data_IF_497873267830
#
_entry.id   IF_497873267830
#
_cell.length_a   1.000
_cell.length_b   1.000
_cell.length_c   1.000
_cell.angle_alpha   90.00
_cell.angle_beta   90.00
_cell.angle_gamma   90.00
#
_symmetry.space_group_name_H-M   'P 1'
#
loop_
_entity.id
_entity.type
_entity.pdbx_description
1 polymer ?
#
# COMPACT_ATOMS: atom_id res chain seq x y z
N UNK A 1 30.67 54.51 -22.44
CA UNK A 1 30.99 53.03 -22.64
C UNK A 1 30.98 52.27 -21.50
N UNK A 2 30.87 53.05 -20.09
CA UNK A 2 30.79 52.56 -18.96
C UNK A 2 29.12 52.13 -18.53
N UNK A 3 28.25 52.76 -18.91
CA UNK A 3 26.54 52.67 -18.64
C UNK A 3 26.43 51.39 -20.00
N UNK A 4 27.05 50.81 -20.63
CA UNK A 4 26.37 49.79 -21.31
C UNK A 4 27.07 48.54 -20.57
N UNK A 5 28.21 48.59 -20.03
CA UNK A 5 28.86 47.19 -19.54
C UNK A 5 28.23 47.24 -17.91
N UNK A 6 27.64 48.46 -17.51
CA UNK A 6 26.63 47.77 -15.94
C UNK A 6 25.73 47.35 -16.62
N UNK A 7 24.76 47.66 -17.66
CA UNK A 7 23.62 46.91 -18.17
C UNK A 7 23.52 46.03 -18.29
N UNK A 8 24.62 45.40 -18.69
CA UNK A 8 24.80 43.75 -19.33
C UNK A 8 25.23 43.27 -17.65
N UNK A 9 25.84 43.25 -16.83
CA UNK A 9 26.49 42.79 -15.60
C UNK A 9 24.67 42.53 -14.94
N UNK A 10 23.88 43.46 -14.95
CA UNK A 10 22.63 43.49 -14.31
C UNK A 10 21.76 42.76 -14.65
N UNK A 11 21.72 42.08 -15.99
CA UNK A 11 21.10 41.02 -16.80
C UNK A 11 21.82 39.93 -16.69
N UNK A 12 22.74 39.94 -16.95
CA UNK A 12 23.34 38.57 -16.07
C UNK A 12 22.94 37.84 -14.75
N UNK A 13 23.16 38.92 -13.79
CA UNK A 13 22.28 38.60 -12.27
C UNK A 13 21.01 38.33 -12.52
N UNK A 14 20.08 38.66 -13.22
CA UNK A 14 18.50 38.32 -13.22
C UNK A 14 18.53 36.62 -14.06
N UNK A 15 19.38 36.60 -14.87
CA UNK A 15 19.40 35.04 -15.45
C UNK A 15 19.38 34.11 -14.70
N UNK A 16 20.53 34.02 -13.93
CA UNK A 16 20.84 33.53 -13.24
C UNK A 16 20.31 32.87 -11.74
N UNK A 17 19.17 33.52 -11.45
CA UNK A 17 18.39 33.37 -9.97
C UNK A 17 17.45 32.28 -9.79
N UNK A 18 17.47 31.93 -11.19
CA UNK A 18 16.27 30.56 -11.19
C UNK A 18 16.71 29.02 -10.97
N UNK A 19 17.37 29.01 -9.54
CA UNK A 19 17.37 27.77 -9.22
C UNK A 19 16.14 27.36 -8.78
N UNK A 20 15.72 26.01 -9.37
CA UNK A 20 15.04 25.29 -9.18
C UNK A 20 14.73 25.22 -7.57
N UNK A 21 13.66 25.14 -6.70
CA UNK A 21 13.03 24.96 -5.55
C UNK A 21 13.49 23.36 -5.61
N UNK A 22 14.59 23.29 -4.56
CA UNK A 22 15.01 21.64 -3.82
C UNK A 22 13.89 21.16 -3.42
N UNK A 23 13.67 20.34 -3.83
CA UNK A 23 12.58 19.15 -2.60
C UNK A 23 13.32 18.93 -1.75
N UNK A 24 13.02 19.89 -0.13
CA UNK A 24 13.52 19.22 1.24
C UNK A 24 12.57 18.00 0.73
N UNK A 25 14.02 16.82 1.25
CA UNK A 25 13.65 15.78 1.36
C UNK A 25 13.15 15.67 3.26
N UNK A 26 12.04 15.91 3.33
CA UNK A 26 11.37 15.77 4.85
C UNK A 26 12.01 14.10 5.23
N UNK A 27 12.34 13.93 6.26
CA UNK A 27 12.45 12.49 6.09
C UNK A 27 10.73 11.83 7.18
N UNK A 28 10.02 12.02 6.18
CA UNK A 28 9.02 11.37 6.20
C UNK A 28 7.74 11.28 4.91
N UNK A 29 8.43 11.62 3.67
CA UNK A 29 8.09 11.08 2.73
C UNK A 29 8.30 9.86 1.94
N UNK A 30 9.22 8.87 2.85
CA UNK A 30 9.28 7.72 2.54
C UNK A 30 8.48 6.68 3.39
N UNK A 31 7.80 6.30 2.77
CA UNK A 31 6.85 5.09 3.47
C UNK A 31 8.08 4.03 3.65
N UNK A 32 8.29 4.03 5.02
CA UNK A 32 9.99 3.12 5.28
C UNK A 32 9.59 1.57 5.13
N UNK A 33 8.01 1.17 5.28
CA UNK A 33 7.38 -0.23 4.37
C UNK A 33 6.68 -0.12 2.81
N UNK A 34 7.41 -0.29 1.99
CA UNK A 34 6.62 0.01 0.32
C UNK A 34 5.21 -0.62 0.47
N UNK A 35 4.21 0.17 -0.02
CA UNK A 35 3.12 -0.47 -0.57
C UNK A 35 3.26 -1.57 -1.40
N UNK A 36 2.26 -2.78 -0.94
CA UNK A 36 1.73 -3.62 -1.58
C UNK A 36 1.48 -3.72 -2.73
N UNK A 37 2.07 -4.25 -3.62
CA UNK A 37 2.14 -4.42 -5.52
C UNK A 37 1.18 -5.63 -5.67
N UNK A 38 0.72 -5.49 -7.27
CA UNK A 38 0.41 -6.77 -7.84
C UNK A 38 -0.67 -8.04 -7.01
N UNK A 39 -1.87 -7.29 -6.16
CA UNK A 39 -2.46 -7.52 -5.41
C UNK A 39 -3.85 -8.07 -6.27
N UNK A 40 -3.47 -9.56 -6.15
CA UNK A 40 -4.93 -9.87 -7.47
C UNK A 40 -5.66 -11.07 -6.49
N UNK A 41 -6.92 -11.52 -7.54
CA UNK A 41 -7.03 -12.71 -7.19
C UNK A 41 -6.61 -14.08 -8.15
N UNK A 42 -6.07 -15.34 -7.41
CA UNK A 42 -5.29 -16.19 -7.74
C UNK A 42 -6.65 -17.07 -7.98
N UNK A 43 -7.86 -17.52 -7.01
CA UNK A 43 -9.09 -18.22 -7.26
C UNK A 43 -9.98 -18.19 -6.97
N UNK A 44 -11.33 -18.60 -7.44
CA UNK A 44 -12.17 -18.80 -6.13
C UNK A 44 -12.94 -19.99 -6.62
N UNK A 45 -12.47 -21.20 -5.74
CA UNK A 45 -12.74 -22.51 -5.44
C UNK A 45 -13.97 -22.85 -4.19
N UNK A 46 -13.68 -24.00 -3.82
CA UNK A 46 -14.54 -24.93 -3.01
C UNK A 46 -13.25 -25.33 -2.25
N UNK A 47 -13.27 -25.73 -0.85
CA UNK A 47 -12.74 -26.00 -0.16
C UNK A 47 -13.11 -27.82 -0.09
N UNK A 48 -12.40 -28.29 0.70
CA UNK A 48 -12.91 -30.16 1.29
C UNK A 48 -14.30 -30.22 1.39
N UNK A 49 -14.53 -29.22 2.61
CA UNK A 49 -15.93 -29.47 3.18
C UNK A 49 -17.02 -28.86 2.72
N UNK A 50 -17.00 -28.45 1.34
CA UNK A 50 -17.88 -27.77 0.66
C UNK A 50 -18.45 -25.69 0.33
N UNK A 51 -17.32 -25.34 1.19
CA UNK A 51 -17.20 -24.20 1.16
C UNK A 51 -16.38 -23.33 0.39
N UNK A 52 -17.10 -22.24 -0.33
CA UNK A 52 -16.56 -21.27 -1.05
C UNK A 52 -15.33 -20.46 -0.30
N UNK A 53 -14.33 -20.73 -1.24
CA UNK A 53 -12.91 -19.72 -0.35
C UNK A 53 -12.17 -18.80 -1.45
N UNK A 54 -11.99 -17.70 -0.92
CA UNK A 54 -11.29 -16.99 -2.15
C UNK A 54 -9.49 -16.80 -1.94
N UNK A 55 -9.19 -16.95 -2.87
CA UNK A 55 -7.51 -16.84 -2.56
C UNK A 55 -6.53 -16.17 -3.73
N UNK A 56 -6.11 -15.63 -3.26
CA UNK A 56 -5.59 -13.78 -3.23
C UNK A 56 -3.73 -14.05 -2.97
N UNK A 57 -3.09 -13.06 -4.14
CA UNK A 57 -1.75 -13.05 -3.97
C UNK A 57 -1.24 -11.28 -4.29
N UNK A 58 -0.14 -11.33 -3.35
CA UNK A 58 0.31 -9.79 -3.28
C UNK A 58 1.86 -10.09 -3.71
N UNK A 59 2.78 -9.03 -3.84
CA UNK A 59 4.08 -8.53 -3.97
C UNK A 59 4.60 -7.73 -3.05
N UNK A 60 5.84 -7.31 -2.86
CA UNK A 60 6.11 -5.99 -1.87
C UNK A 60 7.61 -5.66 -2.47
N UNK A 61 7.99 -4.58 -2.98
CA UNK A 61 9.45 -4.93 -3.89
C UNK A 61 10.57 -4.63 -2.91
N UNK A 62 10.41 -4.17 -1.57
CA UNK A 62 11.29 -4.66 -0.65
C UNK A 62 10.90 -4.83 0.90
N UNK A 63 11.55 -5.79 1.70
CA UNK A 63 10.92 -6.66 2.63
C UNK A 63 12.01 -5.95 3.98
N UNK A 64 13.01 -5.09 3.38
CA UNK A 64 14.13 -5.19 4.90
C UNK A 64 13.34 -4.45 5.98
N UNK A 65 12.32 -3.64 5.73
CA UNK A 65 11.63 -3.32 7.02
C UNK A 65 10.32 -3.75 7.31
N UNK A 66 9.93 -5.16 6.33
CA UNK A 66 8.63 -5.99 6.60
C UNK A 66 8.97 -6.83 7.67
N UNK A 67 7.72 -6.85 8.94
CA UNK A 67 7.16 -7.51 9.24
C UNK A 67 5.98 -8.88 9.46
N UNK A 68 4.88 -8.35 8.69
CA UNK A 68 3.71 -8.64 8.59
C UNK A 68 2.90 -8.26 7.50
N UNK A 69 1.80 -8.97 7.17
CA UNK A 69 0.56 -8.25 6.78
C UNK A 69 -0.45 -8.34 7.59
N UNK A 70 -1.64 -7.23 7.35
CA UNK A 70 -2.75 -7.47 8.01
C UNK A 70 -3.62 -7.47 6.20
N UNK A 71 -4.77 -8.73 6.22
CA UNK A 71 -5.44 -8.89 5.15
C UNK A 71 -6.79 -7.86 5.55
N UNK A 72 -7.48 -7.41 5.34
CA UNK A 72 -8.84 -6.65 5.58
C UNK A 72 -10.11 -7.29 4.46
N UNK A 73 -10.95 -7.05 5.30
CA UNK A 73 -12.39 -7.47 3.85
C UNK A 73 -13.60 -6.56 4.20
N UNK A 74 -14.13 -6.56 3.40
CA UNK A 74 -15.53 -5.25 3.34
C UNK A 74 -16.39 -6.40 2.34
N UNK A 75 -17.54 -5.87 2.92
CA UNK A 75 -18.79 -6.04 1.88
C UNK A 75 -19.57 -4.77 1.34
N UNK A 76 -18.76 -3.69 1.79
CA UNK A 76 -19.23 -1.98 1.50
C UNK A 76 -17.58 -1.84 1.36
N UNK A 77 -17.75 -0.59 0.14
CA UNK A 77 -16.66 -0.05 -0.33
C UNK A 77 -17.44 1.69 -0.13
N UNK A 78 -16.41 2.78 0.50
CA UNK A 78 -15.03 2.49 1.17
C UNK A 78 -15.02 1.71 2.92
N UNK A 79 -16.34 1.33 3.05
CA UNK A 79 -16.76 1.35 4.71
C UNK A 79 -16.78 0.74 5.10
N UNK A 80 -16.55 0.06 6.82
CA UNK A 80 -16.95 -1.21 7.24
C UNK A 80 -15.82 -2.53 6.69
N UNK A 81 -14.61 -2.22 6.53
CA UNK A 81 -13.22 -2.93 6.68
C UNK A 81 -12.95 -3.67 7.87
N UNK A 82 -13.01 -4.90 8.03
CA UNK A 82 -12.59 -5.60 9.49
C UNK A 82 -11.04 -6.53 8.94
N UNK A 83 -10.47 -6.55 9.83
CA UNK A 83 -9.28 -7.66 9.58
C UNK A 83 -9.60 -8.80 9.56
N UNK A 84 -9.41 -9.58 8.28
CA UNK A 84 -9.56 -11.37 8.68
C UNK A 84 -8.26 -11.67 9.45
N UNK A 85 -6.82 -11.28 8.85
CA UNK A 85 -6.55 -11.85 9.35
C UNK A 85 -4.96 -11.44 10.01
N UNK A 86 -4.21 -11.43 10.67
CA UNK A 86 -3.20 -10.50 11.52
C UNK A 86 -1.78 -11.08 11.52
N UNK A 87 -0.71 -10.19 11.24
CA UNK A 87 0.31 -11.19 11.75
C UNK A 87 0.69 -12.02 10.98
N UNK A 88 0.16 -11.55 9.61
CA UNK A 88 0.15 -12.83 8.75
C UNK A 88 1.36 -12.65 7.81
N UNK A 89 2.30 -13.16 7.67
CA UNK A 89 3.62 -13.64 6.86
C UNK A 89 3.92 -14.00 5.16
N UNK A 90 2.77 -14.60 4.72
CA UNK A 90 3.07 -15.23 2.94
C UNK A 90 2.54 -14.55 2.42
N UNK A 91 2.46 -14.26 0.95
CA UNK A 91 2.54 -13.45 0.04
C UNK A 91 0.92 -14.36 -0.79
N UNK A 92 0.38 -14.96 -0.02
CA UNK A 92 -1.05 -16.03 -0.34
C UNK A 92 -1.49 -16.03 0.47
N UNK A 93 -2.82 -15.81 0.53
CA UNK A 93 -4.10 -15.95 1.30
C UNK A 93 -4.67 -16.59 0.92
N UNK A 94 -5.69 -17.36 1.58
CA UNK A 94 -7.20 -18.07 1.47
C UNK A 94 -7.80 -17.94 2.31
N UNK A 95 -9.21 -16.53 2.01
CA UNK A 95 -10.03 -16.32 2.78
C UNK A 95 -11.57 -17.48 2.40
N UNK A 96 -11.41 -18.13 3.59
CA UNK A 96 -11.93 -19.75 3.77
C UNK A 96 -13.50 -19.50 4.88
N UNK A 97 -13.34 -17.86 5.13
CA UNK A 97 -14.71 -17.71 6.41
C UNK A 97 -15.96 -16.53 5.62
N UNK A 98 -16.08 -17.04 4.41
CA UNK A 98 -16.89 -16.17 3.78
C UNK A 98 -18.70 -15.88 4.62
N UNK A 99 -18.82 -14.99 4.54
CA UNK A 99 -20.45 -14.77 4.79
C UNK A 99 -21.25 -15.19 4.22
N UNK A 100 -22.33 -16.02 4.21
CA UNK A 100 -23.19 -16.60 3.79
C UNK A 100 -23.78 -15.85 2.59
N UNK A 101 -23.65 -16.61 1.38
CA UNK A 101 -23.42 -16.59 0.21
C UNK A 101 -25.33 -16.92 -0.52
N UNK A 102 -26.02 -15.69 -0.95
CA UNK A 102 -27.74 -16.10 -1.25
C UNK A 102 -27.92 -16.21 -2.53
N UNK A 103 -27.02 -15.51 -3.55
CA UNK A 103 -26.91 -15.39 -5.20
C UNK A 103 -25.76 -15.51 -5.44
N UNK A 104 -25.30 -14.38 -5.09
CA UNK A 104 -23.52 -13.72 -5.77
C UNK A 104 -22.92 -12.49 -4.28
N UNK A 105 -22.12 -12.55 -3.99
CA UNK A 105 -21.43 -12.10 -2.68
C UNK A 105 -20.08 -10.86 -3.21
N UNK A 106 -20.33 -10.14 -3.42
CA UNK A 106 -19.38 -8.98 -3.88
C UNK A 106 -18.30 -8.51 -2.32
N UNK A 107 -17.32 -8.91 -2.46
CA UNK A 107 -16.33 -8.25 -1.57
C UNK A 107 -15.02 -7.52 -1.88
N UNK A 108 -14.03 -6.84 -1.26
CA UNK A 108 -13.59 -5.67 -1.26
C UNK A 108 -12.33 -6.68 -0.22
N UNK A 109 -11.44 -6.48 -0.64
CA UNK A 109 -10.16 -6.45 -0.37
C UNK A 109 -8.97 -5.46 -0.34
N UNK A 110 -8.49 -5.34 1.00
CA UNK A 110 -7.20 -4.67 1.56
C UNK A 110 -5.92 -5.39 1.85
N UNK A 111 -4.75 -5.11 2.03
CA UNK A 111 -3.75 -5.88 2.16
C UNK A 111 -2.69 -4.52 3.08
N UNK A 112 -2.31 -4.40 4.14
CA UNK A 112 -1.75 -3.50 4.72
C UNK A 112 -0.69 -4.14 4.89
N UNK A 113 0.97 -3.72 4.86
CA UNK A 113 2.17 -4.13 5.36
C UNK A 113 2.46 -3.45 6.19
N UNK A 114 2.47 -4.20 7.24
CA UNK A 114 3.34 -3.65 8.98
C UNK A 114 4.70 -3.98 9.00
N UNK A 115 5.07 -2.90 9.49
CA UNK A 115 6.71 -3.62 9.57
C UNK A 115 7.47 -2.10 11.21
N UNK A 116 8.79 -1.96 10.77
CA UNK A 116 9.39 -1.19 11.56
C UNK A 116 10.31 0.05 11.27
N UNK A 117 10.38 0.90 11.64
CA UNK A 117 11.19 2.37 11.58
C UNK A 117 11.45 2.58 12.67
N UNK A 118 13.03 3.00 12.45
CA UNK A 118 13.50 3.44 13.96
C UNK A 118 13.61 5.16 13.93
N UNK A 119 13.16 5.25 15.06
CA UNK A 119 12.85 6.68 15.62
C UNK A 119 14.41 7.23 15.57
N UNK A 120 14.69 8.31 14.80
CA UNK A 120 15.50 8.67 14.77
C UNK A 120 16.06 9.53 15.88
N UNK A 121 15.05 9.98 16.78
CA UNK A 121 15.89 10.24 18.08
C UNK A 121 15.57 10.09 19.27
N UNK A 122 15.20 8.69 18.91
CA UNK A 122 15.45 7.64 20.17
C UNK A 122 16.29 6.52 19.84
N UNK A 123 16.69 5.94 19.00
CA UNK A 123 17.50 4.93 18.11
C UNK A 123 16.51 3.75 18.25
N UNK A 124 15.15 3.74 18.56
CA UNK A 124 14.08 3.19 19.01
C UNK A 124 13.42 2.35 17.80
N UNK A 125 13.30 0.95 17.31
CA UNK A 125 12.38 0.71 16.30
C UNK A 125 11.19 0.25 16.92
N UNK A 126 10.11 1.50 16.31
CA UNK A 126 8.61 1.07 16.47
C UNK A 126 8.16 0.80 15.04
N UNK A 127 6.83 -0.20 15.46
CA UNK A 127 6.05 -0.53 14.94
C UNK A 127 5.27 0.20 13.47
N UNK A 128 5.28 0.15 12.26
CA UNK A 128 5.08 1.05 11.29
C UNK A 128 4.23 0.41 10.66
N UNK A 129 2.77 0.60 10.01
CA UNK A 129 1.69 0.78 9.10
C UNK A 129 2.16 1.59 8.10
N UNK A 130 2.61 0.44 6.70
CA UNK A 130 2.65 1.34 5.52
C UNK A 130 1.16 1.62 4.58
N UNK A 131 1.54 2.08 3.83
CA UNK A 131 -0.02 2.55 2.88
C UNK A 131 -0.16 0.58 2.41
N UNK A 132 -1.69 1.22 2.37
CA UNK A 132 -2.51 0.01 1.80
C UNK A 132 -2.39 -0.63 0.47
N UNK A 133 -2.35 -1.71 0.14
CA UNK A 133 -2.59 -2.65 -1.64
C UNK A 133 -3.65 -1.38 -1.75
N UNK A 134 -3.87 -1.43 -3.47
CA UNK A 134 -5.27 -1.25 -4.33
C UNK A 134 -6.25 -2.12 -3.73
N UNK A 135 -7.40 -1.68 -3.94
CA UNK A 135 -8.96 -2.22 -3.56
C UNK A 135 -8.94 -3.63 -4.39
N UNK A 136 -9.09 -4.73 -4.14
CA UNK A 136 -8.96 -5.78 -4.74
C UNK A 136 -10.94 -6.09 -4.08
N UNK A 137 -11.69 -6.02 -5.42
CA UNK A 137 -12.94 -6.20 -5.26
C UNK A 137 -13.17 -7.95 -6.25
N UNK A 138 -13.87 -8.45 -5.53
CA UNK A 138 -13.91 -10.05 -5.72
C UNK A 138 -15.48 -10.29 -5.77
N UNK A 139 -16.04 -11.03 -6.53
CA UNK A 139 -17.93 -11.71 -6.78
C UNK A 139 -17.67 -13.40 -6.44
N UNK A 140 -17.89 -13.32 -5.86
CA UNK A 140 -18.47 -14.77 -5.10
C UNK A 140 -19.91 -15.49 -5.62
N UNK A 141 -19.93 -16.15 -6.65
CA UNK A 141 -21.39 -17.19 -6.62
C UNK A 141 -21.71 -18.36 -5.65
N UNK A 142 -23.14 -18.26 -5.68
CA UNK A 142 -23.45 -19.28 -4.90
C UNK A 142 -23.03 -20.72 -5.58
N UNK A 143 -22.87 -21.60 -4.80
CA UNK A 143 -22.70 -23.07 -5.78
C UNK A 143 -24.25 -23.33 -6.24
N UNK A 144 -24.34 -23.93 -7.38
CA UNK A 144 -25.04 -24.95 -7.99
C UNK A 144 -25.81 -25.80 -7.32
#
# INVERSE_FOLDING_TARGET
MKKIILLITVIFLLITGCSKTEDLISPYHFSVVPKVTNFKLVAVDTTFTGKRRVVMSWEIPDTSNLKYFEVYRSQKNPDNYKIIVSNYKNYVFADSVLPTITDSLRLYYLVYPIGTKTDIRTGTKVSFIGPPSDTLIVTVKKLK
#
